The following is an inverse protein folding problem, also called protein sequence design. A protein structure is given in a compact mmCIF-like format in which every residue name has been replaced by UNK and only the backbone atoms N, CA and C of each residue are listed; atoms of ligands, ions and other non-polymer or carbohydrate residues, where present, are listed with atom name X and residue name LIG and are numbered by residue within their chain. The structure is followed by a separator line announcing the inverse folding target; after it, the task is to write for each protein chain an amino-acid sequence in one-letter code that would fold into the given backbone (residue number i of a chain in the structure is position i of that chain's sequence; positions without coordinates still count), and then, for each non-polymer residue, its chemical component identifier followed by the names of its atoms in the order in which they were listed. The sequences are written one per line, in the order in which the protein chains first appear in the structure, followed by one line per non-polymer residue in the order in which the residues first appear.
data_IF_649359177865
#
_entry.id   IF_649359177865
#
_cell.length_a   1.000
_cell.length_b   1.000
_cell.length_c   1.000
_cell.angle_alpha   90.00
_cell.angle_beta   90.00
_cell.angle_gamma   90.00
#
_symmetry.space_group_name_H-M   'P 1'
#
loop_
_entity.id
_entity.type
_entity.pdbx_description
1 polymer ?
#
# COMPACT_ATOMS: atom_id res chain seq x y z
N UNK A 1 15.01 16.34 25.18
CA UNK A 1 15.48 14.99 25.52
C UNK A 1 15.03 13.71 24.09
N UNK A 2 15.21 13.38 23.65
CA UNK A 2 14.62 12.48 22.55
C UNK A 2 15.13 11.23 22.47
N UNK A 3 14.59 10.20 22.44
CA UNK A 3 14.83 8.80 22.46
C UNK A 3 13.41 8.01 21.80
N UNK A 4 13.44 8.61 20.76
CA UNK A 4 12.22 7.91 19.65
C UNK A 4 12.78 6.97 19.04
N UNK A 5 12.96 5.95 19.50
CA UNK A 5 14.20 4.83 18.55
C UNK A 5 13.31 3.43 18.84
N UNK A 6 12.95 3.03 19.32
CA UNK A 6 12.33 1.60 19.13
C UNK A 6 10.75 1.58 17.90
N UNK A 7 9.74 2.87 18.03
CA UNK A 7 9.07 2.54 17.54
C UNK A 7 9.12 3.07 15.93
N UNK A 8 10.20 3.70 15.06
CA UNK A 8 10.59 3.48 13.31
C UNK A 8 11.07 2.36 13.24
N UNK A 9 11.80 1.66 13.90
CA UNK A 9 12.59 0.14 13.41
C UNK A 9 11.50 -0.66 13.27
N UNK A 10 10.19 -0.63 14.00
CA UNK A 10 9.12 -1.80 13.92
C UNK A 10 8.67 -1.15 12.56
N UNK A 11 8.43 0.37 12.03
CA UNK A 11 7.61 0.56 11.21
C UNK A 11 8.32 0.35 10.01
N UNK A 12 9.61 0.48 9.69
CA UNK A 12 10.44 0.13 8.86
C UNK A 12 10.49 -0.78 8.66
N UNK A 13 10.62 -1.54 9.25
CA UNK A 13 10.40 -3.43 8.90
C UNK A 13 9.04 -3.54 8.26
N UNK A 14 8.11 -3.38 8.82
CA UNK A 14 6.32 -3.30 7.76
C UNK A 14 7.17 -2.76 6.53
N UNK A 15 6.76 -1.14 6.55
CA UNK A 15 7.25 -0.46 5.07
C UNK A 15 8.55 -1.40 3.98
N UNK A 16 9.49 -2.27 4.74
CA UNK A 16 10.37 -2.90 4.06
C UNK A 16 9.93 -4.03 3.61
N UNK A 17 8.96 -5.30 4.19
CA UNK A 17 7.88 -6.01 3.83
C UNK A 17 6.79 -5.85 2.83
N UNK A 18 6.44 -4.81 3.18
CA UNK A 18 5.43 -4.11 2.10
C UNK A 18 5.99 -3.45 1.09
N UNK A 19 7.48 -2.85 0.88
CA UNK A 19 7.83 -2.80 -0.79
C UNK A 19 8.27 -3.31 -1.30
N UNK A 20 8.60 -4.96 -0.83
CA UNK A 20 9.45 -6.33 -1.07
C UNK A 20 7.47 -6.85 -1.69
N UNK A 21 7.01 -6.78 -0.92
CA UNK A 21 5.49 -7.29 -1.38
C UNK A 21 4.69 -6.68 -2.39
N UNK A 22 4.77 -5.75 -2.49
CA UNK A 22 4.24 -4.24 -3.70
C UNK A 22 4.89 -4.30 -4.76
N UNK A 23 6.17 -4.22 -4.55
CA UNK A 23 7.32 -4.32 -5.71
C UNK A 23 7.17 -6.11 -6.96
N UNK A 24 7.10 -6.69 -5.99
CA UNK A 24 7.30 -8.31 -6.56
C UNK A 24 5.51 -8.78 -7.17
N UNK A 25 5.00 -8.22 -6.83
CA UNK A 25 3.21 -8.95 -6.37
C UNK A 25 2.76 -7.76 -7.71
N UNK A 26 3.20 -6.32 -7.99
CA UNK A 26 2.78 -5.70 -8.94
C UNK A 26 3.33 -5.57 -10.21
N UNK A 27 4.49 -6.16 -9.81
CA UNK A 27 5.69 -6.50 -10.82
C UNK A 27 5.24 -7.73 -11.75
N UNK A 28 4.73 -9.38 -11.00
CA UNK A 28 4.40 -10.21 -11.44
C UNK A 28 3.16 -9.97 -12.18
N UNK A 29 2.39 -8.90 -11.54
CA UNK A 29 1.09 -8.57 -12.25
C UNK A 29 0.31 -7.98 -13.65
N UNK A 30 1.73 -7.55 -14.20
CA UNK A 30 2.11 -6.57 -15.12
C UNK A 30 2.04 -7.41 -16.43
N UNK A 31 2.83 -9.36 -15.84
CA UNK A 31 3.07 -10.34 -17.02
C UNK A 31 2.16 -11.38 -16.94
N UNK A 32 1.44 -11.33 -15.86
CA UNK A 32 0.31 -12.58 -15.31
C UNK A 32 -0.86 -12.05 -14.85
N UNK A 33 -1.82 -11.69 -15.76
CA UNK A 33 -3.09 -11.23 -15.21
C UNK A 33 -4.61 -12.21 -15.11
N UNK A 34 -3.64 -13.52 -15.15
CA UNK A 34 -4.63 -14.75 -14.86
C UNK A 34 -5.37 -14.80 -13.73
N UNK A 35 -6.62 -15.17 -13.37
CA UNK A 35 -7.47 -15.43 -12.19
C UNK A 35 -6.57 -15.66 -11.41
N UNK A 36 -5.59 -16.34 -11.60
CA UNK A 36 -4.41 -16.95 -10.41
C UNK A 36 -3.70 -16.17 -10.40
N UNK A 37 -3.81 -15.04 -10.51
CA UNK A 37 -2.61 -13.58 -9.52
C UNK A 37 -3.81 -13.02 -8.09
N UNK A 38 -4.56 -13.15 -8.74
CA UNK A 38 -5.21 -12.40 -7.42
C UNK A 38 -5.59 -13.39 -6.23
N UNK A 39 -5.71 -14.27 -6.22
CA UNK A 39 -5.66 -15.58 -5.57
C UNK A 39 -4.08 -15.23 -4.70
N UNK A 40 -2.66 -15.36 -5.21
CA UNK A 40 -1.24 -14.77 -4.78
C UNK A 40 -1.53 -13.45 -4.12
N UNK A 41 -2.39 -12.43 -4.93
CA UNK A 41 -2.35 -11.15 -4.36
C UNK A 41 -2.86 -11.10 -2.64
N UNK A 42 -4.39 -11.67 -2.75
CA UNK A 42 -5.34 -12.18 -1.13
C UNK A 42 -4.32 -12.94 -0.69
N UNK A 43 -3.36 -13.70 -0.57
CA UNK A 43 -2.30 -14.64 0.15
C UNK A 43 -1.59 -13.85 0.64
N UNK A 44 -0.61 -12.34 -0.53
CA UNK A 44 0.58 -11.67 -0.21
C UNK A 44 -0.03 -10.63 0.61
N UNK A 45 -1.37 -9.93 0.63
CA UNK A 45 -2.21 -9.59 1.45
C UNK A 45 -2.64 -9.82 2.59
N UNK A 46 -3.19 -10.99 2.94
CA UNK A 46 -3.17 -11.29 4.21
C UNK A 46 -1.64 -11.88 4.65
N UNK A 47 -0.59 -11.91 4.42
CA UNK A 47 0.96 -12.47 4.94
C UNK A 47 1.11 -10.68 5.44
N UNK A 48 1.42 -9.76 4.43
CA UNK A 48 1.51 -8.55 4.68
C UNK A 48 0.64 -7.77 6.28
N UNK A 49 -0.62 -8.08 6.23
CA UNK A 49 -1.68 -7.35 6.92
C UNK A 49 -1.41 -8.85 8.41
N UNK A 50 -1.23 -9.60 8.84
CA UNK A 50 -0.58 -10.51 9.35
C UNK A 50 0.56 -10.24 10.12
N UNK A 51 1.27 -9.82 9.11
CA UNK A 51 2.29 -9.41 9.75
C UNK A 51 2.46 -7.77 10.62
N UNK A 52 1.91 -7.41 10.00
CA UNK A 52 1.32 -5.79 10.48
C UNK A 52 0.14 -5.87 11.69
N UNK A 53 -0.39 -6.72 11.79
CA UNK A 53 -0.83 -6.73 12.98
C UNK A 53 -0.33 -7.39 14.22
N UNK A 54 0.57 -8.48 13.57
CA UNK A 54 1.16 -8.48 14.78
C UNK A 54 2.57 -7.60 15.32
N UNK A 55 2.43 -7.17 14.75
CA UNK A 55 3.80 -5.49 14.97
C UNK A 55 3.17 -4.73 16.41
N UNK A 56 1.32 -4.60 15.56
CA UNK A 56 0.90 -3.34 16.18
C UNK A 56 0.37 -4.32 17.53
N UNK A 57 0.10 -5.47 18.20
CA UNK A 57 0.35 -6.31 19.15
C UNK A 57 1.23 -6.25 20.14
N UNK A 58 2.46 -5.72 19.59
CA UNK A 58 3.70 -6.49 20.40
C UNK A 58 3.70 -5.32 21.91
N UNK A 59 3.77 -5.51 22.72
CA UNK A 59 3.91 -4.31 24.12
C UNK A 59 4.58 -3.26 24.49
N UNK A 60 5.33 -3.29 23.04
CA UNK A 60 6.23 -2.28 23.20
C UNK A 60 5.55 -0.89 22.21
N UNK A 61 4.18 -1.28 20.90
CA UNK A 61 3.22 -1.02 20.45
C UNK A 61 2.39 -0.07 20.88
N UNK A 62 1.75 -1.12 22.41
CA UNK A 62 0.65 -0.69 22.65
C UNK A 62 1.28 0.38 24.33
N UNK A 63 1.89 0.03 24.86
CA UNK A 63 2.44 1.27 25.83
C UNK A 63 3.33 2.62 25.36
N UNK A 64 3.36 2.79 24.18
CA UNK A 64 3.79 4.05 23.06
C UNK A 64 2.52 4.98 23.41
N UNK A 65 1.47 4.78 23.93
CA UNK A 65 0.23 5.59 24.00
C UNK A 65 -0.25 6.09 22.60
N UNK A 66 -0.12 5.53 21.50
CA UNK A 66 -0.57 5.80 20.29
C UNK A 66 -1.67 5.14 19.50
N UNK A 67 -2.88 5.76 19.66
CA UNK A 67 -4.11 5.97 19.06
C UNK A 67 -4.11 5.82 17.50
N UNK A 68 -2.98 6.99 17.30
CA UNK A 68 -2.71 6.97 15.41
C UNK A 68 -2.11 6.02 15.17
N UNK A 69 -1.82 5.01 15.87
CA UNK A 69 -0.91 3.61 15.28
C UNK A 69 -1.88 2.89 14.76
N UNK A 70 -3.02 2.48 15.82
CA UNK A 70 -4.32 1.92 15.44
C UNK A 70 -4.90 2.15 14.50
N UNK A 71 -5.00 3.60 14.74
CA UNK A 71 -5.77 4.42 12.92
C UNK A 71 -4.75 4.18 11.58
N UNK A 72 -3.59 4.17 11.55
CA UNK A 72 -2.19 3.65 10.87
C UNK A 72 -2.59 2.32 10.55
N UNK A 73 -2.61 1.60 10.99
CA UNK A 73 -2.76 0.26 10.95
C UNK A 73 -4.11 -0.36 10.08
N UNK A 74 -5.46 0.63 10.88
CA UNK A 74 -6.24 0.59 10.66
C UNK A 74 -6.75 1.06 8.88
N UNK A 75 -6.25 2.11 8.91
CA UNK A 75 -6.49 2.60 7.30
C UNK A 75 -5.47 1.69 6.04
N UNK A 76 -4.28 1.35 6.85
CA UNK A 76 -3.79 0.53 5.81
C UNK A 76 -4.66 -0.81 5.70
N UNK A 77 -4.61 -1.57 6.66
CA UNK A 77 -5.79 -2.74 6.99
C UNK A 77 -7.53 -2.37 5.99
N UNK A 78 -7.89 -1.17 5.60
CA UNK A 78 -9.10 -0.71 5.07
C UNK A 78 -8.82 -0.48 3.74
N UNK A 79 -7.52 0.06 3.39
CA UNK A 79 -6.80 0.43 2.06
C UNK A 79 -6.62 -1.24 1.31
N UNK A 80 -5.90 -1.89 1.99
CA UNK A 80 -5.54 -3.81 1.67
C UNK A 80 -7.09 -4.57 1.51
N UNK A 81 -8.02 -4.14 2.47
CA UNK A 81 -9.51 -5.01 2.14
C UNK A 81 -10.00 -4.43 0.92
N UNK A 82 -10.08 -3.58 0.66
CA UNK A 82 -10.92 -2.57 -0.21
C UNK A 82 -10.17 -2.91 -1.58
N UNK A 83 -8.72 -2.87 -1.53
CA UNK A 83 -7.71 -3.61 -2.93
C UNK A 83 -8.49 -4.73 -2.98
N UNK A 84 -8.34 -5.31 -1.74
CA UNK A 84 -8.59 -7.19 -2.44
C UNK A 84 -9.97 -7.22 -2.91
N UNK A 85 -10.95 -6.27 -2.46
CA UNK A 85 -12.22 -6.64 -3.19
C UNK A 85 -12.29 -6.02 -4.50
N UNK A 86 -12.09 -5.08 -5.03
CA UNK A 86 -11.40 -4.39 -6.34
C UNK A 86 -10.81 -5.88 -7.19
N UNK A 87 -9.41 -6.37 -6.80
CA UNK A 87 -9.36 -7.61 -6.99
C UNK A 87 -10.36 -8.83 -7.23
N UNK A 88 -11.51 -8.91 -7.00
CA UNK A 88 -12.31 -9.43 -7.41
C UNK A 88 -13.22 -9.17 -8.60
N UNK A 89 -13.07 -8.38 -8.67
CA UNK A 89 -13.82 -7.26 -10.08
C UNK A 89 -13.85 -8.15 -11.67
N UNK A 90 -12.16 -8.47 -11.60
CA UNK A 90 -12.24 -9.04 -13.27
C UNK A 90 -13.00 -10.77 -13.08
N UNK A 91 -13.75 -10.82 -11.73
CA UNK A 91 -14.40 -12.73 -11.74
C UNK A 91 -15.80 -12.67 -11.94
N UNK A 92 -16.08 -11.41 -11.81
CA UNK A 92 -17.75 -10.41 -11.93
C UNK A 92 -17.82 -10.75 -13.51
N UNK A 93 -18.13 -11.74 -14.19
CA UNK A 93 -17.73 -11.50 -16.02
C UNK A 93 -18.79 -10.80 -16.90
N UNK A 94 -19.63 -10.79 -15.64
CA UNK A 94 -21.25 -9.94 -16.33
C UNK A 94 -21.59 -8.63 -15.69
N UNK A 95 -20.64 -7.93 -14.71
CA UNK A 95 -21.45 -7.08 -14.30
C UNK A 95 -20.83 -5.50 -14.65
N UNK A 96 -21.45 -4.64 -14.74
CA UNK A 96 -21.23 -2.96 -15.20
C UNK A 96 -19.46 -2.68 -14.42
N UNK A 97 -18.95 -3.53 -13.61
CA UNK A 97 -17.59 -3.70 -12.82
C UNK A 97 -16.52 -4.29 -13.21
N UNK A 98 -17.15 -5.21 -14.49
CA UNK A 98 -15.78 -5.25 -15.12
C UNK A 98 -15.34 -4.44 -16.45
N UNK A 99 -15.72 -3.17 -16.23
CA UNK A 99 -15.46 -2.24 -16.93
C UNK A 99 -14.66 -1.63 -16.27
N UNK A 100 -14.46 -1.56 -15.17
CA UNK A 100 -13.04 -0.86 -14.17
C UNK A 100 -12.06 -1.80 -13.97
N UNK A 101 -11.91 -2.83 -14.22
CA UNK A 101 -10.49 -3.91 -14.52
C UNK A 101 -9.31 -3.03 -15.40
N UNK A 102 -9.63 -2.27 -16.26
CA UNK A 102 -8.09 -1.94 -17.02
C UNK A 102 -7.85 -0.68 -16.17
N UNK A 103 -8.26 -0.79 -15.40
CA UNK A 103 -7.28 0.89 -14.37
C UNK A 103 -7.49 0.45 -12.95
N UNK A 104 -7.15 -0.85 -12.53
CA UNK A 104 -7.26 -1.30 -11.07
C UNK A 104 -5.60 -1.41 -10.66
N UNK A 105 -4.05 -1.25 -11.50
CA UNK A 105 -3.33 -0.57 -11.35
C UNK A 105 -3.02 0.75 -11.02
N UNK A 106 -4.54 2.13 -12.03
CA UNK A 106 -4.07 2.90 -11.31
C UNK A 106 -5.27 3.08 -10.03
N UNK A 107 -6.13 2.70 -10.02
CA UNK A 107 -7.11 2.77 -8.64
C UNK A 107 -6.01 2.78 -7.03
N UNK A 108 -5.09 1.06 -7.80
CA UNK A 108 -4.15 1.24 -5.96
C UNK A 108 -2.93 2.14 -6.28
N UNK A 109 -2.71 2.50 -6.76
CA UNK A 109 -1.81 3.56 -6.99
C UNK A 109 -2.69 5.08 -5.91
N UNK A 110 -3.52 5.11 -6.06
CA UNK A 110 -4.70 6.59 -5.93
C UNK A 110 -5.22 5.93 -4.24
N UNK A 111 -5.31 4.64 -4.13
CA UNK A 111 -5.35 4.26 -3.12
C UNK A 111 -4.40 4.15 -2.02
N UNK A 112 -3.11 3.82 -2.22
CA UNK A 112 -1.54 3.89 -1.88
C UNK A 112 -1.71 5.30 -1.44
N UNK A 113 -1.45 6.17 -2.34
CA UNK A 113 -1.93 7.40 -2.29
C UNK A 113 -2.36 8.26 -1.36
N UNK A 114 -3.49 8.02 -1.25
CA UNK A 114 -4.65 8.26 -0.13
C UNK A 114 -4.41 7.87 1.43
N UNK A 115 -3.60 6.52 1.32
CA UNK A 115 -3.46 5.62 2.74
C UNK A 115 -2.13 6.72 2.93
N UNK A 116 -1.32 7.03 2.37
CA UNK A 116 -0.37 7.61 2.80
C UNK A 116 -0.58 9.17 3.28
N UNK A 117 -1.18 10.30 2.56
CA UNK A 117 -1.87 11.12 3.01
C UNK A 117 -2.69 11.44 4.53
N UNK A 118 -3.65 10.12 4.59
CA UNK A 118 -4.30 10.00 5.57
C UNK A 118 -3.02 9.63 7.09
N UNK A 119 -2.37 8.43 6.86
CA UNK A 119 -1.12 8.48 7.94
C UNK A 119 -0.26 9.84 8.33
N UNK A 120 -0.38 10.66 7.05
CA UNK A 120 0.50 12.12 7.14
C UNK A 120 -0.53 13.01 8.16
N UNK A 121 -1.89 12.64 8.06
CA UNK A 121 -2.35 13.65 9.64
C UNK A 121 -2.12 13.46 10.93
N UNK A 122 -1.91 12.17 10.93
CA UNK A 122 -1.86 11.69 12.64
C UNK A 122 -0.06 11.16 12.85
N UNK A 123 0.85 11.02 12.21
CA UNK A 123 2.10 10.91 11.98
C UNK A 123 3.12 11.81 11.72
N UNK A 124 3.84 12.40 12.56
CA UNK A 124 4.71 13.43 12.20
C UNK A 124 6.17 12.57 12.18
N UNK A 125 7.21 13.40 10.89
CA UNK A 125 7.19 14.35 10.65
C UNK A 125 5.99 14.14 9.05
N UNK A 126 5.35 14.93 8.92
CA UNK A 126 4.04 14.70 7.89
C UNK A 126 4.49 14.99 7.14
N UNK A 127 5.79 15.70 6.31
CA UNK A 127 6.07 16.18 4.99
C UNK A 127 6.47 14.99 3.76
N UNK A 128 7.41 13.76 4.71
CA UNK A 128 7.39 12.64 3.46
C UNK A 128 5.88 11.96 3.07
N UNK A 129 4.81 11.97 3.87
CA UNK A 129 3.68 11.32 3.72
C UNK A 129 2.76 12.23 2.53
N UNK A 130 3.15 13.58 2.57
CA UNK A 130 2.29 14.24 1.28
C UNK A 130 3.48 13.98 0.09
N UNK A 131 4.41 14.06 0.00
CA UNK A 131 5.46 13.93 -0.88
C UNK A 131 5.12 12.35 -1.38
N UNK A 132 5.36 10.81 -0.85
CA UNK A 132 5.05 9.84 -1.41
C UNK A 132 3.41 9.57 -1.41
N UNK A 133 2.86 10.57 -0.91
CA UNK A 133 0.98 9.98 -1.46
C UNK A 133 0.94 11.21 -2.81
N UNK A 134 1.51 12.23 -2.72
CA UNK A 134 1.56 12.76 -4.18
C UNK A 134 2.35 11.99 -5.16
N UNK A 135 3.76 11.61 -5.23
CA UNK A 135 4.29 10.78 -6.33
C UNK A 135 3.17 9.38 -6.78
N UNK A 136 2.66 9.23 -5.61
CA UNK A 136 1.46 7.86 -6.56
C UNK A 136 0.65 7.95 -6.89
N UNK A 137 -0.06 9.59 -6.36
CA UNK A 137 -1.37 9.63 -7.21
C UNK A 137 -0.98 10.50 -8.62
N UNK A 138 0.05 11.05 -9.03
CA UNK A 138 0.21 11.78 -10.36
C UNK A 138 0.90 10.26 -11.10
N UNK A 139 1.41 9.00 -10.18
CA UNK A 139 2.17 8.04 -11.23
C UNK A 139 1.18 7.47 -11.70
N UNK A 140 -0.40 7.16 -11.21
CA UNK A 140 -2.07 6.85 -11.86
C UNK A 140 -2.38 7.88 -12.72
N UNK A 141 -2.21 9.44 -12.34
CA UNK A 141 -2.63 10.39 -13.28
C UNK A 141 -1.85 10.03 -14.78
N UNK A 142 -0.57 9.76 -14.44
CA UNK A 142 0.43 9.55 -15.78
C UNK A 142 0.05 8.71 -16.59
N UNK A 143 -0.21 7.34 -15.54
CA UNK A 143 -0.81 5.80 -16.44
C UNK A 143 -2.45 6.34 -17.13
N UNK A 144 -3.15 6.94 -16.68
CA UNK A 144 -3.97 7.18 -17.27
C UNK A 144 -3.90 8.34 -19.12
N UNK A 145 -2.94 8.86 -18.87
CA UNK A 145 -3.05 9.77 -20.05
C UNK A 145 -1.59 8.95 -20.96
N UNK A 146 -0.73 8.29 -20.43
CA UNK A 146 0.52 8.02 -21.45
C UNK A 146 0.85 6.39 -21.49
N UNK A 147 -0.11 5.60 -20.76
CA UNK A 147 0.57 3.94 -20.35
C UNK A 147 0.08 2.99 -19.53
N UNK A 148 -1.31 2.99 -20.16
CA UNK A 148 -2.40 2.52 -19.04
C UNK A 148 -1.80 0.88 -19.14
N UNK A 149 -1.16 0.37 -20.20
CA UNK A 149 -0.49 -0.93 -20.52
C UNK A 149 0.55 -1.31 -19.05
N UNK A 150 1.31 -0.23 -19.05
CA UNK A 150 2.21 -0.11 -17.45
C UNK A 150 1.83 0.16 -16.42
N UNK A 151 0.62 0.22 -16.01
CA UNK A 151 -0.17 0.68 -14.66
C UNK A 151 0.31 -0.24 -13.49
N UNK A 152 0.42 -1.65 -13.50
CA UNK A 152 1.06 -2.71 -12.44
C UNK A 152 2.06 -2.61 -12.51
N UNK A 153 3.41 -2.58 -13.25
CA UNK A 153 4.91 -2.60 -13.29
C UNK A 153 4.76 -0.81 -12.44
N UNK A 154 4.24 0.35 -12.77
CA UNK A 154 4.26 1.86 -12.36
C UNK A 154 3.59 1.41 -11.18
N UNK A 155 2.27 1.07 -10.71
CA UNK A 155 2.13 0.62 -8.91
C UNK A 155 2.94 -0.05 -8.26
N UNK A 156 3.65 -0.66 -8.67
CA UNK A 156 4.58 -2.10 -7.78
C UNK A 156 5.77 -1.02 -7.76
N UNK A 157 6.51 -0.66 -8.63
CA UNK A 157 7.63 0.30 -8.87
C UNK A 157 7.26 1.85 -7.91
N UNK A 158 6.84 2.71 -8.34
CA UNK A 158 6.54 3.81 -7.33
C UNK A 158 5.50 3.16 -5.91
N UNK A 159 4.97 2.63 -5.86
CA UNK A 159 4.71 2.11 -4.45
C UNK A 159 5.82 1.19 -3.83
N UNK A 160 6.74 0.69 -4.06
CA UNK A 160 7.81 0.23 -3.70
C UNK A 160 8.53 1.11 -3.15
N UNK A 161 8.98 2.11 -3.81
CA UNK A 161 9.97 3.53 -3.76
C UNK A 161 9.06 4.57 -2.99
N UNK A 162 7.88 4.36 -2.55
CA UNK A 162 7.40 5.48 -2.09
C UNK A 162 7.85 4.67 -0.20
N UNK A 163 7.54 3.40 -0.09
CA UNK A 163 8.07 2.40 1.28
C UNK A 163 9.13 3.35 1.38
N UNK A 164 10.21 2.62 0.73
CA UNK A 164 11.49 3.12 0.81
C UNK A 164 11.92 4.61 1.00
N UNK A 165 11.00 5.74 0.55
CA UNK A 165 11.48 7.11 0.38
C UNK A 165 10.95 7.27 1.93
N UNK A 166 9.76 6.68 2.70
CA UNK A 166 9.43 6.95 4.06
C UNK A 166 10.19 6.15 5.16
N UNK A 167 11.04 5.28 4.68
CA UNK A 167 11.86 4.73 5.72
C UNK A 167 13.02 5.46 5.77
N UNK A 168 13.65 6.10 4.35
CA UNK A 168 14.73 6.91 4.96
C UNK A 168 14.93 8.53 5.06
N UNK A 169 13.67 9.11 4.76
CA UNK A 169 13.39 10.27 4.92
C UNK A 169 12.54 10.38 7.21
N UNK A 170 12.52 9.02 7.51
CA UNK A 170 11.88 8.75 8.86
C UNK A 170 13.41 8.88 9.88
#
# INVERSE_FOLDING_TARGET
MQTPLPFWNICRRVYLVWAVLLGIGFAATQFHQEANINWLWLVISLIGLGYMVRQTSLPEFRTAGLAHLYFVGLVWTLVIAQGMILSVLPFVGRTPLAALSPYLGVFWLWQMGLGHWLNGLVDPPRLPYWITGGIQILAGVACLLWGLEWQFAVAGGIGALAMLLLIRLH
#
